data_IF_901603590225
#
_entry.id   IF_901603590225
#
_cell.length_a   1.000
_cell.length_b   1.000
_cell.length_c   1.000
_cell.angle_alpha   90.00
_cell.angle_beta   90.00
_cell.angle_gamma   90.00
#
_symmetry.space_group_name_H-M   'P 1'
#
loop_
_entity.id
_entity.type
_entity.pdbx_description
1 polymer ?
#
# COMPACT_ATOMS: atom_id res chain seq x y z
N UNK A 1 13.74 17.04 -10.47
CA UNK A 1 14.33 17.07 -9.33
C UNK A 1 13.31 16.54 -8.19
N UNK A 2 12.98 17.21 -7.59
CA UNK A 2 12.05 17.52 -6.58
C UNK A 2 11.46 15.73 -6.12
N UNK A 3 10.73 15.66 -7.05
CA UNK A 3 9.80 13.93 -7.10
C UNK A 3 10.97 13.23 -6.42
N UNK A 4 12.36 12.82 -7.01
CA UNK A 4 12.90 11.92 -6.39
C UNK A 4 13.52 12.05 -5.17
N UNK A 5 13.69 13.54 -4.76
CA UNK A 5 13.73 13.83 -3.28
C UNK A 5 12.84 12.64 -2.82
N UNK A 6 11.51 13.15 -2.93
CA UNK A 6 10.59 12.60 -1.92
C UNK A 6 10.41 10.95 -2.24
N UNK A 7 10.37 10.22 -3.24
CA UNK A 7 10.54 9.16 -3.17
C UNK A 7 11.87 8.22 -2.75
N UNK A 8 12.57 8.55 -2.58
CA UNK A 8 13.83 8.49 -1.87
C UNK A 8 14.02 8.78 -0.20
N UNK A 9 13.10 9.27 0.12
CA UNK A 9 12.96 10.03 1.38
C UNK A 9 11.87 9.36 2.03
N UNK A 10 10.65 8.85 1.58
CA UNK A 10 9.43 8.42 1.40
C UNK A 10 9.25 7.55 0.94
N UNK A 11 9.60 6.00 0.88
CA UNK A 11 9.09 5.33 -0.71
C UNK A 11 7.94 4.33 0.14
N UNK A 12 7.19 5.00 1.06
CA UNK A 12 6.01 4.68 1.50
C UNK A 12 4.76 5.48 0.49
N UNK A 13 4.92 6.67 0.35
CA UNK A 13 3.90 7.78 0.08
C UNK A 13 3.58 7.30 -1.51
N UNK A 14 2.28 7.02 -1.60
CA UNK A 14 1.81 7.00 -3.47
C UNK A 14 1.03 8.39 -3.66
N UNK A 15 0.78 8.27 -4.91
CA UNK A 15 -0.16 9.01 -5.82
C UNK A 15 -0.94 8.49 -6.63
N UNK A 16 -2.36 8.95 -6.09
CA UNK A 16 -3.24 8.26 -7.21
C UNK A 16 -4.21 9.31 -7.79
N UNK A 17 -4.57 9.71 -9.09
CA UNK A 17 -5.46 10.10 -10.02
C UNK A 17 -6.68 9.27 -9.90
N UNK A 18 -7.58 10.42 -9.29
CA UNK A 18 -9.01 10.00 -9.39
C UNK A 18 -9.74 11.13 -9.68
N UNK A 19 -10.92 11.27 -10.98
CA UNK A 19 -11.77 12.06 -11.14
C UNK A 19 -11.27 13.21 -11.90
N UNK A 20 -9.84 13.06 -12.14
CA UNK A 20 -9.14 14.32 -12.52
C UNK A 20 -7.98 15.00 -11.85
N UNK A 21 -8.77 14.45 -10.14
CA UNK A 21 -7.81 15.14 -8.89
C UNK A 21 -6.66 14.62 -8.80
N UNK A 22 -5.50 14.85 -8.27
CA UNK A 22 -4.62 13.99 -7.35
C UNK A 22 -4.50 14.00 -6.28
N UNK A 23 -4.44 12.79 -5.52
CA UNK A 23 -4.47 12.54 -4.22
C UNK A 23 -2.71 11.81 -3.55
N UNK A 24 -2.38 12.32 -2.74
CA UNK A 24 -0.90 11.80 -2.13
C UNK A 24 -1.45 11.43 -0.71
N UNK A 25 -0.87 10.09 -0.78
CA UNK A 25 -0.94 9.86 0.67
C UNK A 25 -0.71 8.25 0.79
N UNK A 26 -0.50 7.68 2.11
CA UNK A 26 -0.55 5.61 1.98
C UNK A 26 -1.86 5.14 1.68
N UNK A 27 -1.65 4.32 0.20
CA UNK A 27 -2.38 3.39 -0.14
C UNK A 27 -2.55 2.21 0.91
N UNK A 28 -3.73 1.55 1.59
CA UNK A 28 -4.44 0.67 2.50
C UNK A 28 -4.70 -0.36 1.42
N UNK A 29 -5.65 -0.10 0.76
CA UNK A 29 -5.86 -1.12 0.31
C UNK A 29 -6.47 -1.00 -1.48
N UNK A 30 -6.12 -1.76 -2.59
CA UNK A 30 -6.59 -1.53 -3.75
C UNK A 30 -6.90 -2.72 -4.33
N UNK A 31 -8.18 -3.04 -4.18
CA UNK A 31 -8.90 -4.22 -4.66
C UNK A 31 -9.24 -3.85 -6.46
N UNK A 32 -10.27 -4.64 -6.48
CA UNK A 32 -10.88 -5.06 -8.41
C UNK A 32 -12.15 -3.60 -7.95
N UNK A 33 -12.79 -3.70 -7.04
CA UNK A 33 -14.04 -2.28 -6.68
C UNK A 33 -13.77 -1.54 -6.05
N UNK A 34 -12.79 -1.41 -5.08
CA UNK A 34 -12.14 -0.28 -4.09
C UNK A 34 -11.10 -0.18 -3.71
N UNK A 35 -10.66 1.46 -3.67
CA UNK A 35 -9.47 1.29 -3.40
C UNK A 35 -9.64 2.50 -2.19
N UNK A 36 -8.96 2.39 -1.59
CA UNK A 36 -8.78 3.22 -0.13
C UNK A 36 -7.47 3.73 0.16
N UNK A 37 -7.61 5.21 0.46
CA UNK A 37 -5.93 5.84 1.13
C UNK A 37 -6.30 6.49 2.04
N UNK A 38 -4.95 7.09 3.13
CA UNK A 38 -4.90 8.02 3.66
C UNK A 38 -4.08 9.32 3.41
N UNK A 39 -5.18 9.89 3.09
CA UNK A 39 -4.93 11.16 2.11
C UNK A 39 -3.81 12.07 2.38
N UNK A 40 -2.98 12.88 2.78
CA UNK A 40 -2.17 13.35 3.29
C UNK A 40 -2.33 15.16 3.18
N UNK A 41 -2.71 15.54 2.68
CA UNK A 41 -3.29 16.56 1.98
C UNK A 41 -4.57 17.06 2.86
N UNK A 42 -5.13 15.74 3.50
CA UNK A 42 -6.45 16.14 4.16
C UNK A 42 -6.05 15.92 5.49
N UNK A 43 -5.05 15.57 6.40
CA UNK A 43 -4.75 16.08 7.76
C UNK A 43 -4.62 17.48 8.34
N UNK A 44 -5.26 17.74 8.77
CA UNK A 44 -5.49 19.31 9.52
C UNK A 44 -4.21 19.84 10.03
N UNK A 45 -3.75 19.30 11.16
CA UNK A 45 -2.49 19.99 11.85
C UNK A 45 -0.92 19.10 11.67
N UNK A 46 -0.11 19.81 11.33
CA UNK A 46 1.37 19.85 10.98
C UNK A 46 1.74 18.76 12.28
N UNK A 47 1.39 18.81 13.59
CA UNK A 47 1.91 17.63 14.06
C UNK A 47 1.17 16.33 14.15
N UNK A 48 0.16 16.08 13.13
CA UNK A 48 -0.48 14.93 12.47
C UNK A 48 0.39 14.57 11.34
N UNK A 49 0.43 15.65 10.59
CA UNK A 49 1.32 15.13 9.16
C UNK A 49 2.85 14.47 9.81
N UNK A 50 3.16 15.06 10.28
CA UNK A 50 4.70 14.45 10.93
C UNK A 50 4.39 13.31 11.40
N UNK A 51 3.45 13.17 12.28
CA UNK A 51 3.11 11.56 12.94
C UNK A 51 3.12 10.83 11.88
N UNK A 52 1.84 11.08 11.04
CA UNK A 52 1.67 10.14 10.05
C UNK A 52 3.05 9.72 9.06
N UNK A 53 4.10 10.59 8.92
CA UNK A 53 4.83 9.96 7.98
C UNK A 53 5.68 9.45 8.98
N UNK A 54 6.16 9.79 10.77
CA UNK A 54 6.70 8.86 11.50
C UNK A 54 6.47 7.14 11.19
N UNK A 55 4.92 7.26 11.41
CA UNK A 55 4.09 5.83 11.18
C UNK A 55 4.31 5.06 9.97
N UNK A 56 4.09 5.90 8.98
CA UNK A 56 4.96 5.63 7.70
C UNK A 56 6.05 5.29 7.33
N UNK A 57 7.15 5.34 8.10
CA UNK A 57 8.38 4.99 8.20
C UNK A 57 8.65 3.32 8.85
N UNK A 58 7.63 3.84 9.92
CA UNK A 58 7.85 2.61 10.55
C UNK A 58 7.16 1.61 10.44
N UNK A 59 6.46 1.38 9.79
CA UNK A 59 5.29 0.54 8.88
C UNK A 59 6.47 0.17 7.81
N UNK A 60 7.38 1.45 7.21
CA UNK A 60 7.53 0.53 5.62
C UNK A 60 8.86 -0.19 5.83
N UNK A 61 9.77 -0.03 7.07
CA UNK A 61 10.66 -0.59 7.42
C UNK A 61 10.44 -1.87 8.12
N UNK A 62 9.49 -1.66 9.36
CA UNK A 62 9.19 -2.89 10.24
C UNK A 62 8.28 -4.01 9.16
N UNK A 63 7.25 -3.80 8.59
CA UNK A 63 6.38 -4.25 8.01
C UNK A 63 6.81 -5.35 6.91
N UNK A 64 6.11 -6.27 6.55
CA UNK A 64 6.65 -7.46 5.35
C UNK A 64 6.03 -6.89 4.17
N UNK A 65 5.30 -5.52 3.95
CA UNK A 65 5.09 -4.63 3.04
C UNK A 65 3.58 -4.99 1.97
N UNK A 66 3.71 -6.42 2.82
CA UNK A 66 2.09 -6.69 2.40
C UNK A 66 0.74 -6.56 3.12
N UNK A 67 1.02 -6.03 4.36
CA UNK A 67 0.13 -5.97 5.20
C UNK A 67 -0.01 -4.31 5.02
N UNK A 68 -1.56 -3.73 5.34
CA UNK A 68 -1.91 -2.67 5.09
C UNK A 68 -1.20 -1.75 6.37
N UNK A 69 -1.35 -0.40 6.54
CA UNK A 69 -0.37 0.13 7.64
C UNK A 69 -1.54 0.33 8.81
N UNK A 70 -2.87 0.71 8.57
CA UNK A 70 -4.32 0.45 9.42
C UNK A 70 -3.96 -0.86 10.38
N UNK A 71 -3.79 -2.13 9.42
CA UNK A 71 -3.72 -3.20 10.31
C UNK A 71 -2.29 -3.53 11.26
N UNK A 72 -1.65 -2.72 10.91
CA UNK A 72 0.39 -3.47 11.50
C UNK A 72 -0.16 -1.99 12.84
N UNK A 73 -0.82 -1.02 12.69
CA UNK A 73 -0.53 0.57 13.39
C UNK A 73 -1.81 0.55 13.89
N UNK A 74 -3.09 -0.45 14.43
CA UNK A 74 -4.32 -0.29 14.05
C UNK A 74 -4.77 0.83 15.08
N UNK A 75 -4.00 0.92 16.44
CA UNK A 75 -3.91 2.16 17.51
C UNK A 75 -3.83 3.20 17.24
N UNK A 76 -2.53 3.17 17.02
CA UNK A 76 -1.95 4.74 16.22
C UNK A 76 -2.98 5.52 15.51
N UNK A 77 -3.07 4.39 13.89
CA UNK A 77 -3.71 4.90 12.94
C UNK A 77 -5.08 5.03 12.85
N UNK A 78 -6.08 4.74 14.14
CA UNK A 78 -6.87 5.16 14.34
C UNK A 78 -7.46 6.76 14.16
N UNK A 79 -6.62 7.53 14.79
CA UNK A 79 -7.19 8.88 15.19
C UNK A 79 -6.94 9.99 13.41
N UNK A 80 -6.20 8.78 12.09
CA UNK A 80 -6.15 9.51 11.36
C UNK A 80 -7.67 8.52 10.34
N UNK A 81 -8.61 8.02 11.08
CA UNK A 81 -9.37 7.47 10.30
C UNK A 81 -10.42 8.57 9.76
N UNK A 82 -10.36 9.83 9.80
CA UNK A 82 -11.12 11.21 9.00
C UNK A 82 -10.46 11.33 8.22
N UNK A 83 -8.72 11.14 7.59
CA UNK A 83 -8.36 11.24 6.34
C UNK A 83 -8.57 9.85 5.49
N UNK A 84 -9.06 9.26 5.96
CA UNK A 84 -9.14 7.64 5.01
C UNK A 84 -10.38 8.16 3.42
N UNK A 85 -9.76 7.79 2.72
CA UNK A 85 -10.57 8.27 1.49
C UNK A 85 -11.31 7.03 0.70
N UNK A 86 -11.95 6.76 0.18
CA UNK A 86 -12.58 5.44 -0.42
C UNK A 86 -13.00 5.52 -1.57
N UNK A 87 -12.42 5.04 -2.78
CA UNK A 87 -12.78 5.41 -4.28
C UNK A 87 -13.47 4.30 -5.00
N UNK A 88 -13.81 4.30 -5.71
CA UNK A 88 -14.49 3.34 -6.80
C UNK A 88 -12.58 2.74 -7.63
N UNK A 89 -12.19 1.21 -7.54
CA UNK A 89 -10.81 1.34 -8.10
C UNK A 89 -10.87 1.39 -9.49
N UNK A 90 -12.34 1.01 -10.43
CA UNK A 90 -11.81 1.27 -11.40
C UNK A 90 -11.73 2.79 -12.54
N UNK A 91 -12.19 3.77 -11.46
CA UNK A 91 -11.40 5.17 -11.70
C UNK A 91 -10.25 5.41 -11.00
N UNK A 92 -9.59 4.56 -10.30
CA UNK A 92 -8.20 5.21 -9.78
C UNK A 92 -6.94 4.64 -10.43
N UNK A 93 -6.41 5.61 -10.66
CA UNK A 93 -5.16 5.18 -11.59
C UNK A 93 -4.20 5.45 -10.60
N UNK A 94 -3.27 4.66 -10.09
CA UNK A 94 -1.98 4.58 -9.40
C UNK A 94 -0.76 5.16 -10.25
N UNK A 95 -0.65 6.67 -10.01
CA UNK A 95 1.11 6.88 -10.91
C UNK A 95 2.38 6.65 -10.39
N UNK A 96 2.22 6.74 -8.68
CA UNK A 96 3.72 6.51 -8.18
C UNK A 96 3.63 5.66 -6.82
N UNK A 97 4.32 4.97 -6.40
CA UNK A 97 4.03 4.56 -5.22
C UNK A 97 3.55 2.78 -4.77
N UNK A 98 4.13 2.33 -3.35
CA UNK A 98 3.56 0.58 -3.18
C UNK A 98 1.92 0.61 -3.26
N UNK A 99 1.52 -0.06 -3.66
CA UNK A 99 0.03 -0.88 -3.62
C UNK A 99 0.23 -2.16 -2.39
N UNK A 100 -0.68 -1.77 -1.92
CA UNK A 100 -1.37 -3.35 -1.00
C UNK A 100 -2.52 -3.98 -1.32
N UNK A 101 -3.06 -5.04 -1.67
CA UNK A 101 -3.99 -5.49 -1.54
C UNK A 101 -4.31 -7.03 -0.70
N UNK A 102 -5.25 -6.59 0.21
CA UNK A 102 -5.85 -7.18 1.25
C UNK A 102 -6.09 -8.37 0.13
N UNK A 103 -6.35 -9.08 -0.78
CA UNK A 103 -6.83 -10.80 -1.03
C UNK A 103 -5.67 -11.11 -1.27
N UNK A 104 -4.19 -10.60 -1.49
CA UNK A 104 -3.03 -11.24 -1.87
C UNK A 104 -2.87 -11.82 -0.29
N UNK A 105 -3.19 -11.68 0.91
CA UNK A 105 -2.65 -12.40 2.01
C UNK A 105 -3.15 -13.52 2.64
N UNK A 106 -4.56 -13.81 1.94
CA UNK A 106 -5.43 -14.82 1.93
C UNK A 106 -4.84 -15.82 1.04
N UNK A 107 -4.34 -15.89 -0.02
CA UNK A 107 -3.25 -16.76 -0.87
C UNK A 107 -2.44 -17.48 0.01
N UNK A 108 -2.34 -18.88 0.69
CA UNK A 108 -1.48 -19.34 1.54
C UNK A 108 -0.22 -20.14 0.24
N UNK A 109 0.72 -19.84 0.51
CA UNK A 109 1.76 -20.16 -0.10
C UNK A 109 1.92 -21.75 -0.23
N UNK A 110 1.22 -22.31 -0.81
CA UNK A 110 1.73 -23.99 -0.75
C UNK A 110 2.86 -24.55 -1.53
N UNK A 111 3.83 -24.85 -1.62
CA UNK A 111 5.23 -25.55 -2.19
C UNK A 111 4.46 -26.46 -2.80
N UNK A 112 4.67 -26.45 -4.06
CA UNK A 112 4.31 -27.76 -5.38
C UNK A 112 5.42 -28.04 -5.65
N UNK A 113 5.46 -29.78 -5.32
CA UNK A 113 6.55 -30.48 -5.76
C UNK A 113 5.97 -30.61 -7.42
N UNK A 114 6.97 -30.88 -8.01
CA UNK A 114 7.27 -30.41 -9.56
C UNK A 114 7.54 -32.28 -9.73
N UNK A 115 6.36 -32.96 -10.21
CA UNK A 115 6.89 -34.74 -10.31
C UNK A 115 6.97 -34.24 -11.95
N UNK A 116 8.15 -34.78 -12.31
CA UNK A 116 8.62 -35.30 -13.79
C UNK A 116 8.75 -36.26 -13.76
N UNK A 117 7.97 -37.09 -14.46
CA UNK A 117 8.24 -38.71 -15.18
C UNK A 117 9.45 -38.63 -15.98
N UNK A 118 10.74 -38.96 -15.39
CA UNK A 118 12.05 -39.47 -16.37
C UNK A 118 11.75 -40.68 -16.50
N UNK A 119 11.71 -41.03 -18.33
CA UNK A 119 11.39 -42.06 -18.45
C UNK A 119 12.74 -42.82 -18.69
N UNK A 120 12.90 -44.08 -17.80
CA UNK A 120 14.49 -44.77 -18.49
C UNK A 120 14.52 -45.08 -19.35
N UNK A 121 15.46 -45.04 -20.38
CA UNK A 121 16.05 -45.14 -21.54
C UNK A 121 16.49 -46.73 -21.12
N UNK A 122 16.08 -47.86 -22.21
CA UNK A 122 16.54 -49.15 -21.58
C UNK A 122 17.54 -48.95 -22.90
N UNK A 123 18.66 -50.12 -22.40
CA UNK A 123 19.74 -49.97 -22.85
C UNK A 123 19.99 -51.60 -23.41
#
# INVERSE_FOLDING_TARGET
MLLKDIETNFPFISVATYGGKEYVGIITNQDQHVTSMYVYSSLATQKEREKFLELGNIWWWESNRMIPINIFLRKEFEKFRYALMTMNSKDVKVTIGPVVNLNNLSIKRVKRKSVQLVRRNKK
#
